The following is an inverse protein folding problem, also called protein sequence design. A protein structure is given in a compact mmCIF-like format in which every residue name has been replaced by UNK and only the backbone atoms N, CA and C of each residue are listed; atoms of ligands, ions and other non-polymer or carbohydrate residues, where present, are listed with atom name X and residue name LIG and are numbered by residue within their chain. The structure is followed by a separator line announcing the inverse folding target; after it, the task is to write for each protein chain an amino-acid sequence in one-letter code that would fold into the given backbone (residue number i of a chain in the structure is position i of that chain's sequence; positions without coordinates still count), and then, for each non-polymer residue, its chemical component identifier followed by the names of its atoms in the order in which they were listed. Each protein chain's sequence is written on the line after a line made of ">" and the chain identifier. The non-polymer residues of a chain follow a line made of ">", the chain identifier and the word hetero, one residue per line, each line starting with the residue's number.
data_IF_373660281844
#
_entry.id   IF_373660281844
#
_cell.length_a   1.000
_cell.length_b   1.000
_cell.length_c   1.000
_cell.angle_alpha   90.00
_cell.angle_beta   90.00
_cell.angle_gamma   90.00
#
_symmetry.space_group_name_H-M   'P 1'
#
loop_
_entity.id
_entity.type
_entity.pdbx_description
1 polymer ?
#
# COMPACT_ATOMS: atom_id res chain seq x y z
N UNK A 1 10.26 -21.13 24.94
CA UNK A 1 11.06 -19.50 24.28
C UNK A 1 11.97 -19.47 23.68
N UNK A 2 12.22 -19.42 22.31
CA UNK A 2 13.29 -19.05 21.74
C UNK A 2 13.28 -17.46 21.45
N UNK A 3 14.88 -16.92 22.28
CA UNK A 3 15.31 -15.80 21.97
C UNK A 3 15.28 -15.53 20.74
N UNK A 4 14.34 -14.72 20.47
CA UNK A 4 14.13 -13.92 19.02
C UNK A 4 15.37 -12.89 18.79
N UNK A 5 15.78 -13.26 17.91
CA UNK A 5 17.35 -13.15 17.43
C UNK A 5 16.95 -10.89 18.19
N UNK A 6 18.38 -10.59 18.24
CA UNK A 6 18.33 -8.74 19.12
C UNK A 6 18.29 -7.84 17.94
N UNK A 7 18.02 -7.99 16.64
CA UNK A 7 17.44 -7.34 15.28
C UNK A 7 16.14 -7.38 15.25
N UNK A 8 15.89 -8.40 15.29
CA UNK A 8 14.26 -8.98 15.09
C UNK A 8 13.13 -7.64 15.39
N UNK A 9 13.36 -8.01 17.05
CA UNK A 9 12.23 -7.19 17.94
C UNK A 9 12.42 -5.33 17.10
N UNK A 10 13.45 -4.62 17.56
CA UNK A 10 13.46 -3.26 17.30
C UNK A 10 13.01 -3.17 15.49
N UNK A 11 12.94 -4.19 14.76
CA UNK A 11 12.15 -4.10 13.30
C UNK A 11 10.80 -4.26 13.35
N UNK A 12 10.26 -5.49 14.28
CA UNK A 12 8.95 -5.82 14.83
C UNK A 12 8.23 -4.45 15.25
N UNK A 13 8.74 -3.90 16.13
CA UNK A 13 8.91 -2.58 16.72
C UNK A 13 8.25 -1.18 16.17
N UNK A 14 9.22 -1.14 15.40
CA UNK A 14 8.39 -0.38 14.06
C UNK A 14 7.65 -0.51 13.19
N UNK A 15 7.49 -1.69 12.79
CA UNK A 15 6.37 -1.95 11.86
C UNK A 15 5.03 -1.97 12.72
N UNK A 16 5.12 -2.23 13.86
CA UNK A 16 4.36 -1.12 14.76
C UNK A 16 3.70 -0.14 14.94
N UNK A 17 5.03 0.68 15.34
CA UNK A 17 4.62 1.92 15.10
C UNK A 17 4.52 2.76 13.59
N UNK A 18 4.72 1.97 12.50
CA UNK A 18 4.39 2.48 11.14
C UNK A 18 2.88 1.89 11.28
N UNK A 19 2.50 0.63 11.74
CA UNK A 19 1.17 0.57 11.32
C UNK A 19 -0.06 1.50 12.39
N UNK A 20 0.66 1.95 13.51
CA UNK A 20 -0.20 2.91 14.16
C UNK A 20 -0.33 4.51 13.55
N UNK A 21 0.76 4.68 12.97
CA UNK A 21 0.98 6.08 12.21
C UNK A 21 -0.34 5.78 11.30
N UNK A 22 -0.42 4.75 10.34
CA UNK A 22 -1.21 4.38 9.53
C UNK A 22 -2.97 4.61 9.80
N UNK A 23 -2.85 4.26 11.08
CA UNK A 23 -4.22 4.33 11.46
C UNK A 23 -4.63 5.89 11.81
N UNK A 24 -3.79 6.51 13.07
CA UNK A 24 -3.72 8.14 12.93
C UNK A 24 -4.23 8.76 11.66
N UNK A 25 -3.56 8.14 10.13
CA UNK A 25 -4.32 9.15 9.05
C UNK A 25 -5.60 8.76 8.82
N UNK A 26 -5.50 7.47 8.91
CA UNK A 26 -6.84 7.27 8.48
C UNK A 26 -8.10 7.97 9.50
N UNK A 27 -8.10 7.66 10.88
CA UNK A 27 -9.21 8.76 11.66
C UNK A 27 -8.80 10.05 11.21
N UNK A 28 -7.90 10.48 11.31
CA UNK A 28 -7.80 11.91 10.67
C UNK A 28 -8.13 12.37 9.44
N UNK A 29 -8.36 11.21 8.21
CA UNK A 29 -9.41 11.36 7.44
C UNK A 29 -10.47 11.17 7.57
N UNK A 30 -11.13 10.22 8.46
CA UNK A 30 -12.45 10.06 8.69
C UNK A 30 -12.99 11.23 9.61
N UNK A 31 -12.48 11.55 10.48
CA UNK A 31 -12.59 12.88 11.18
C UNK A 31 -12.62 14.50 10.80
N UNK A 32 -12.15 14.59 8.95
CA UNK A 32 -12.21 15.34 8.24
C UNK A 32 -13.68 15.29 7.51
N UNK A 33 -13.55 14.26 6.92
CA UNK A 33 -14.79 13.95 6.25
C UNK A 33 -16.27 14.12 7.21
N UNK A 34 -15.94 13.72 8.66
CA UNK A 34 -17.31 13.56 9.45
C UNK A 34 -17.47 15.24 9.76
N UNK A 35 -16.67 16.39 9.75
CA UNK A 35 -16.38 17.88 10.32
C UNK A 35 -17.30 18.46 8.80
N UNK A 36 -16.85 17.99 7.60
CA UNK A 36 -17.07 18.73 6.70
C UNK A 36 -18.48 18.49 5.95
N UNK A 37 -18.49 17.03 6.58
CA UNK A 37 -20.01 16.10 6.07
C UNK A 37 -20.05 16.13 4.00
N UNK A 38 -18.60 16.08 4.36
CA UNK A 38 -18.27 15.48 2.69
C UNK A 38 -18.25 14.07 2.31
N UNK A 39 -18.14 13.45 1.30
CA UNK A 39 -17.37 12.09 1.10
C UNK A 39 -16.31 12.25 0.42
N UNK A 40 -15.24 11.35 -0.03
CA UNK A 40 -13.79 11.14 -0.28
C UNK A 40 -13.70 11.88 -1.91
N UNK A 41 -15.31 11.59 -2.57
CA UNK A 41 -15.20 11.40 -3.93
C UNK A 41 -15.17 13.40 -3.98
N UNK A 42 -16.22 13.80 -2.98
CA UNK A 42 -15.82 15.38 -2.57
C UNK A 42 -14.93 16.08 -2.36
N UNK A 43 -13.85 15.55 -1.86
CA UNK A 43 -12.76 16.34 -1.36
C UNK A 43 -12.17 16.46 -2.50
N UNK A 44 -11.18 17.76 -2.10
CA UNK A 44 -10.68 18.11 -3.77
C UNK A 44 -9.26 17.00 -3.83
N UNK A 45 -8.68 16.22 -4.82
CA UNK A 45 -7.78 15.70 -4.97
C UNK A 45 -6.22 16.05 -4.57
N UNK A 46 -5.85 17.73 -4.87
CA UNK A 46 -4.87 17.98 -3.63
C UNK A 46 -4.64 17.80 -2.63
N UNK A 47 -6.11 18.15 -1.80
CA UNK A 47 -6.38 17.66 -0.29
C UNK A 47 -5.98 16.46 -0.17
N UNK A 48 -6.44 15.35 -0.63
CA UNK A 48 -6.40 13.82 -0.69
C UNK A 48 -4.82 12.95 -1.27
N UNK A 49 -4.14 14.93 -2.12
CA UNK A 49 -2.96 13.72 -2.16
C UNK A 49 -2.21 13.77 -0.99
N UNK A 50 -2.34 15.02 0.01
CA UNK A 50 -1.13 14.64 1.31
C UNK A 50 -1.37 13.42 1.83
N UNK A 51 -2.45 12.66 2.42
CA UNK A 51 -2.67 11.65 2.96
C UNK A 51 -2.15 10.27 1.89
N UNK A 52 -2.60 10.69 1.09
CA UNK A 52 -1.69 9.27 0.02
C UNK A 52 -0.61 9.55 -0.08
N UNK A 53 -0.05 10.73 0.12
CA UNK A 53 1.86 11.30 0.25
C UNK A 53 2.33 10.12 1.19
N UNK A 54 1.77 10.66 2.13
CA UNK A 54 2.06 10.07 3.48
C UNK A 54 1.85 8.13 3.44
N UNK A 55 1.20 7.54 3.07
CA UNK A 55 0.38 6.60 2.77
C UNK A 55 1.62 5.47 2.33
N UNK A 56 2.02 6.24 1.33
CA UNK A 56 2.55 6.08 0.44
C UNK A 56 4.08 5.72 1.00
N UNK A 57 4.74 6.52 1.49
CA UNK A 57 6.01 6.62 2.43
C UNK A 57 5.96 5.52 3.72
N UNK A 58 4.89 5.57 4.13
CA UNK A 58 4.61 4.16 5.12
C UNK A 58 4.99 3.23 4.26
N UNK A 59 4.13 2.71 3.37
CA UNK A 59 4.07 1.28 2.86
C UNK A 59 5.37 1.25 2.01
N UNK A 60 6.66 2.33 1.56
CA UNK A 60 7.68 2.12 1.21
C UNK A 60 8.49 1.59 2.70
N UNK A 61 8.33 2.43 3.53
CA UNK A 61 9.60 2.14 5.03
C UNK A 61 8.88 0.86 5.33
N UNK A 62 7.78 0.28 5.34
CA UNK A 62 7.28 -1.14 5.65
C UNK A 62 7.89 -2.12 5.01
N UNK A 63 7.29 -1.73 3.69
CA UNK A 63 8.40 -3.05 2.31
C UNK A 63 9.99 -2.92 3.02
N UNK A 64 10.69 -1.72 3.38
CA UNK A 64 11.99 -2.00 3.45
C UNK A 64 12.28 -3.19 4.97
N UNK A 65 11.32 -2.54 5.44
CA UNK A 65 11.38 -3.29 6.74
C UNK A 65 11.35 -4.94 6.93
N UNK A 66 10.25 -5.32 6.05
CA UNK A 66 9.91 -6.45 5.73
C UNK A 66 11.05 -7.22 5.09
N UNK A 67 12.10 -6.21 3.77
CA UNK A 67 13.03 -6.55 3.19
C UNK A 67 14.08 -7.00 4.26
N UNK A 68 14.18 -6.31 5.22
CA UNK A 68 15.26 -6.37 6.32
C UNK A 68 15.19 -7.70 7.21
N UNK A 69 14.16 -8.10 7.31
CA UNK A 69 13.31 -9.49 8.26
C UNK A 69 13.88 -10.85 7.34
N UNK A 70 13.93 -10.62 5.84
CA UNK A 70 14.29 -10.98 4.51
C UNK A 70 13.11 -12.24 4.42
N UNK A 71 12.11 -11.31 4.37
CA UNK A 71 10.29 -11.62 4.18
C UNK A 71 10.14 -11.12 2.72
N UNK A 72 10.69 -10.16 2.40
CA UNK A 72 10.45 -10.15 0.86
C UNK A 72 11.32 -11.11 -0.32
N UNK A 73 10.58 -11.08 -1.22
CA UNK A 73 11.21 -12.13 -2.19
C UNK A 73 11.63 -11.39 -3.54
N UNK A 74 12.44 -11.99 -4.33
CA UNK A 74 12.63 -11.29 -5.31
C UNK A 74 11.80 -10.60 -6.66
N UNK A 75 10.70 -11.38 -6.73
CA UNK A 75 9.57 -11.27 -7.66
C UNK A 75 8.62 -9.76 -6.75
N UNK A 76 8.43 -9.70 -5.87
CA UNK A 76 8.06 -8.10 -5.06
C UNK A 76 9.27 -7.22 -5.37
N UNK A 77 10.43 -7.71 -4.65
CA UNK A 77 11.53 -6.37 -4.74
C UNK A 77 11.25 -5.73 -6.63
N UNK A 78 10.80 -7.00 -7.68
CA UNK A 78 10.45 -6.30 -9.03
C UNK A 78 9.62 -5.54 -8.95
N UNK A 79 8.83 -5.86 -8.81
CA UNK A 79 7.51 -5.11 -8.62
C UNK A 79 7.30 -3.64 -7.95
N UNK A 80 7.61 -3.53 -6.20
CA UNK A 80 8.18 -1.95 -6.02
C UNK A 80 9.18 -1.46 -6.87
N UNK A 81 10.37 -2.18 -7.41
CA UNK A 81 11.05 -1.41 -7.92
C UNK A 81 10.39 -0.74 -9.60
N UNK A 82 9.76 -1.40 -10.37
CA UNK A 82 8.76 -0.80 -11.40
C UNK A 82 7.74 0.00 -10.77
N UNK A 83 6.74 0.06 -9.92
CA UNK A 83 6.41 1.04 -8.91
C UNK A 83 6.75 2.30 -8.95
N UNK A 84 8.17 2.16 -8.50
CA UNK A 84 9.13 3.60 -8.30
C UNK A 84 9.18 4.04 -9.52
N UNK A 85 8.75 3.66 -10.46
CA UNK A 85 9.46 4.49 -12.24
C UNK A 85 7.83 5.18 -12.03
N UNK A 86 7.21 4.99 -11.71
CA UNK A 86 5.86 5.29 -11.80
C UNK A 86 5.31 6.68 -10.15
N UNK A 87 6.20 6.63 -9.56
CA UNK A 87 5.86 7.47 -8.57
C UNK A 87 5.36 6.85 -7.62
N UNK A 88 4.65 5.47 -7.73
CA UNK A 88 3.86 4.69 -6.93
C UNK A 88 4.89 3.97 -5.65
N UNK A 89 4.56 3.30 -5.08
CA UNK A 89 4.58 2.69 -4.18
C UNK A 89 4.20 1.23 -3.60
N UNK A 90 4.84 0.08 -3.92
CA UNK A 90 3.92 -1.27 -3.16
C UNK A 90 4.69 -1.99 -2.17
N UNK A 91 3.76 -2.93 -1.87
CA UNK A 91 4.15 -3.87 -0.62
C UNK A 91 4.00 -5.82 -1.00
N UNK A 92 4.41 -6.29 -0.06
CA UNK A 92 4.20 -7.46 -0.13
C UNK A 92 2.89 -8.09 0.52
N UNK A 93 1.89 -9.08 -0.06
CA UNK A 93 0.95 -9.26 1.08
C UNK A 93 1.41 -10.49 1.47
N UNK A 94 1.25 -10.53 2.46
CA UNK A 94 1.65 -11.94 3.27
C UNK A 94 0.69 -13.09 2.82
N UNK A 95 1.10 -14.27 1.94
CA UNK A 95 0.82 -15.20 2.25
C UNK A 95 1.58 -16.47 1.89
N UNK A 96 1.07 -17.92 2.83
CA UNK A 96 2.36 -19.01 2.62
C UNK A 96 2.31 -19.86 1.48
N UNK A 97 1.78 -19.14 0.34
CA UNK A 97 2.19 -20.20 -0.61
C UNK A 97 1.81 -19.40 -2.31
N UNK A 98 1.83 -17.97 -2.21
CA UNK A 98 1.41 -17.42 -3.07
C UNK A 98 1.97 -15.98 -3.08
N UNK A 99 2.84 -15.18 -3.85
CA UNK A 99 3.52 -14.03 -4.00
C UNK A 99 2.62 -12.79 -4.94
N UNK A 100 1.96 -12.38 -3.44
CA UNK A 100 1.04 -11.18 -4.18
C UNK A 100 1.49 -9.76 -4.05
N UNK A 101 2.28 -8.87 -4.03
CA UNK A 101 2.39 -7.59 -3.86
C UNK A 101 0.85 -6.37 -4.16
N UNK A 102 0.52 -5.40 -3.40
CA UNK A 102 -0.08 -4.57 -4.23
C UNK A 102 0.69 -3.13 -4.46
N UNK A 103 0.06 -2.47 -5.33
CA UNK A 103 0.63 -0.80 -5.29
C UNK A 103 -0.42 -0.25 -5.37
N UNK A 104 0.07 1.01 -4.38
CA UNK A 104 -1.17 1.33 -4.29
C UNK A 104 -1.05 2.52 -5.83
N UNK A 105 -2.22 2.98 -5.92
CA UNK A 105 -2.38 4.17 -7.25
C UNK A 105 -3.01 5.64 -6.29
N UNK A 106 -2.00 6.57 -6.72
CA UNK A 106 -2.97 7.91 -6.23
C UNK A 106 -3.88 8.22 -6.71
N UNK A 107 -4.58 9.04 -6.02
CA UNK A 107 -6.26 9.34 -6.82
C UNK A 107 -6.06 10.40 -8.10
N UNK A 108 -4.92 10.83 -8.37
CA UNK A 108 -4.82 11.84 -9.64
C UNK A 108 -3.89 10.76 -10.80
N UNK A 109 -3.53 9.54 -10.59
CA UNK A 109 -2.94 9.14 -11.40
C UNK A 109 -3.38 8.31 -12.91
N UNK A 110 -2.83 8.81 -13.91
CA UNK A 110 -3.02 9.13 -15.44
C UNK A 110 -3.37 7.48 -15.99
N UNK A 111 -4.74 7.47 -16.41
CA UNK A 111 -5.02 5.98 -17.28
C UNK A 111 -3.97 5.63 -17.80
N UNK A 112 -3.43 6.81 -19.11
CA UNK A 112 -2.16 6.14 -19.68
C UNK A 112 -0.91 5.58 -18.87
N UNK A 113 -0.63 6.27 -17.98
CA UNK A 113 0.45 5.85 -16.89
C UNK A 113 0.09 4.33 -16.49
N UNK A 114 -1.16 4.16 -15.99
CA UNK A 114 -1.63 2.91 -15.49
C UNK A 114 -1.67 2.09 -16.90
N UNK A 115 -1.98 2.10 -17.49
CA UNK A 115 -1.91 1.06 -19.07
C UNK A 115 -0.15 1.28 -19.35
N UNK A 116 0.54 1.71 -19.15
CA UNK A 116 2.12 1.41 -19.28
C UNK A 116 2.65 0.81 -18.13
N UNK A 117 2.14 1.34 -17.11
CA UNK A 117 2.53 0.28 -15.96
C UNK A 117 2.51 -1.33 -15.83
N UNK A 118 1.02 -1.65 -16.16
CA UNK A 118 0.57 -2.87 -16.25
C UNK A 118 0.84 -3.61 -17.34
N UNK A 119 1.42 -2.81 -18.91
CA UNK A 119 2.10 -3.29 -19.63
C UNK A 119 3.77 -3.82 -19.24
N UNK A 120 4.38 -3.22 -18.55
CA UNK A 120 5.46 -3.61 -18.08
C UNK A 120 5.63 -4.52 -16.91
N UNK A 121 4.61 -4.49 -15.88
CA UNK A 121 4.53 -6.12 -15.44
C UNK A 121 3.99 -7.06 -15.89
N UNK A 122 3.08 -7.38 -16.79
CA UNK A 122 2.91 -8.15 -17.86
C UNK A 122 3.97 -8.53 -18.74
N UNK A 123 5.15 -7.95 -19.08
CA UNK A 123 6.20 -7.72 -19.61
C UNK A 123 7.52 -9.00 -18.89
N UNK A 124 7.21 -8.27 -17.40
CA UNK A 124 7.82 -9.05 -16.71
C UNK A 124 7.27 -10.75 -16.43
N UNK A 125 6.04 -11.43 -16.66
CA UNK A 125 5.40 -12.19 -16.60
C UNK A 125 4.54 -12.43 -15.09
N UNK A 126 4.34 -11.12 -14.82
CA UNK A 126 3.22 -10.68 -13.60
C UNK A 126 1.43 -11.10 -14.08
N UNK A 127 0.99 -11.49 -13.19
CA UNK A 127 -0.47 -11.29 -13.25
C UNK A 127 -0.75 -10.23 -12.89
N UNK A 128 -1.60 -9.02 -13.75
CA UNK A 128 -2.08 -7.66 -12.60
C UNK A 128 -4.01 -7.44 -12.85
N UNK A 129 -4.10 -7.30 -11.53
CA UNK A 129 -5.45 -7.04 -11.43
C UNK A 129 -5.72 -5.46 -10.79
N UNK A 130 -6.56 -4.85 -11.11
CA UNK A 130 -6.78 -3.33 -11.17
C UNK A 130 -8.14 -3.50 -10.02
N UNK A 131 -7.92 -3.17 -9.01
CA UNK A 131 -8.94 -3.14 -8.20
C UNK A 131 -8.65 -2.09 -6.83
N UNK A 132 -10.02 -1.91 -6.50
CA UNK A 132 -10.26 -0.87 -4.98
C UNK A 132 -10.26 -1.73 -3.48
N UNK A 133 -9.48 -0.99 -2.51
CA UNK A 133 -9.48 -2.09 -1.40
C UNK A 133 -10.35 -1.71 -0.99
N UNK A 134 -11.47 -2.72 -0.07
CA UNK A 134 -12.63 -2.27 0.28
C UNK A 134 -14.03 -1.76 -0.56
N UNK A 135 -13.70 -1.60 -1.43
CA UNK A 135 -14.81 -1.15 -2.77
C UNK A 135 -15.74 -0.88 -2.39
N UNK A 136 -16.70 -0.41 -3.43
CA UNK A 136 -18.27 -0.15 -2.51
C UNK A 136 -19.33 -0.98 -2.24
N UNK A 137 -18.42 -2.41 -1.35
CA UNK A 137 -19.08 -3.00 -0.99
C UNK A 137 -18.37 -3.39 0.38
N UNK A 138 -18.73 -2.59 1.60
CA UNK A 138 -17.62 -2.79 2.88
C UNK A 138 -18.47 -4.14 3.42
N UNK A 139 -17.94 -5.31 3.70
CA UNK A 139 -18.51 -6.62 3.78
C UNK A 139 -18.96 -7.31 3.70
N UNK A 140 -19.74 -8.36 4.22
CA UNK A 140 -20.77 -9.33 3.64
C UNK A 140 -21.96 -8.81 3.43
N UNK A 141 -22.63 -9.37 2.29
CA UNK A 141 -24.08 -9.14 1.66
C UNK A 141 -24.68 -9.90 1.15
N UNK A 142 -26.09 -10.07 1.75
CA UNK A 142 -26.82 -11.17 1.19
C UNK A 142 -27.49 -10.49 -0.21
N UNK A 143 -27.09 -11.09 -1.00
CA UNK A 143 -27.75 -10.64 -2.79
C UNK A 143 -28.83 -11.53 -3.04
#
# INVERSE_FOLDING_TARGET
>A
MRDSCSIINPILDNINVLSNIAVDIFNQLEEELYLTGLTIDDLQPCHLQNFYDFLLDLIHMNQGLLSALGISQPNVNIICAIAQNYSLRGKITYSDKCEHAFIILSPNFIDDDLAKLINELKAHNFSVTVTSLCGKWNGVRVE
#
